data_IF_978843646224
#
_entry.id   IF_978843646224
#
_cell.length_a   1.000
_cell.length_b   1.000
_cell.length_c   1.000
_cell.angle_alpha   90.00
_cell.angle_beta   90.00
_cell.angle_gamma   90.00
#
_symmetry.space_group_name_H-M   'P 1'
#
loop_
_entity.id
_entity.type
_entity.pdbx_description
1 polymer ?
#
# COMPACT_ATOMS: atom_id res chain seq x y z
N UNK A 1 -51.37 3.46 23.43
CA UNK A 1 -50.05 2.34 23.67
C UNK A 1 -49.29 2.72 22.06
N UNK A 2 -48.27 3.90 21.82
CA UNK A 2 -47.40 3.33 21.22
C UNK A 2 -46.66 2.07 21.30
N UNK A 3 -46.66 1.19 20.27
CA UNK A 3 -46.08 0.02 20.48
C UNK A 3 -44.47 0.73 19.58
N UNK A 4 -43.55 1.03 20.79
CA UNK A 4 -42.15 1.52 20.32
C UNK A 4 -41.40 0.47 20.11
N UNK A 5 -41.46 0.34 18.79
CA UNK A 5 -40.70 -0.59 18.32
C UNK A 5 -39.13 -0.80 18.56
N UNK A 6 -38.36 -1.38 19.76
CA UNK A 6 -37.14 -1.64 19.51
C UNK A 6 -36.28 -2.16 18.30
N UNK A 7 -36.08 -0.97 17.89
CA UNK A 7 -34.77 -1.41 16.57
C UNK A 7 -33.90 -1.71 16.95
N UNK A 8 -34.07 -2.89 17.40
CA UNK A 8 -32.91 -3.90 18.27
C UNK A 8 -31.46 -3.73 17.38
N UNK A 9 -30.36 -2.96 17.58
CA UNK A 9 -29.01 -3.24 16.83
C UNK A 9 -28.89 -4.37 16.43
N UNK A 10 -28.94 -4.77 15.08
CA UNK A 10 -28.11 -5.83 14.54
C UNK A 10 -27.04 -5.86 14.75
N UNK A 11 -26.38 -6.44 15.78
CA UNK A 11 -24.91 -6.71 16.00
C UNK A 11 -24.25 -7.22 14.40
N UNK A 12 -23.32 -6.64 13.61
CA UNK A 12 -22.96 -6.63 12.34
C UNK A 12 -21.51 -8.24 13.12
N UNK A 13 -21.53 -9.29 11.72
CA UNK A 13 -20.81 -9.87 11.79
C UNK A 13 -19.17 -9.59 11.93
N UNK A 14 -18.25 -10.11 12.73
CA UNK A 14 -17.26 -9.67 12.44
C UNK A 14 -16.37 -9.29 10.93
N UNK A 15 -16.81 -10.42 9.81
CA UNK A 15 -16.57 -10.70 8.29
C UNK A 15 -17.26 -9.17 8.15
N UNK A 16 -18.50 -9.24 8.47
CA UNK A 16 -19.07 -7.69 7.97
C UNK A 16 -18.51 -6.48 8.54
N UNK A 17 -18.10 -6.49 9.35
CA UNK A 17 -16.90 -5.11 9.84
C UNK A 17 -15.67 -5.30 9.33
N UNK A 18 -15.13 -6.34 8.76
CA UNK A 18 -13.98 -6.60 8.03
C UNK A 18 -13.89 -6.03 6.61
N UNK A 19 -15.23 -6.55 6.19
CA UNK A 19 -15.58 -5.73 4.62
C UNK A 19 -15.48 -4.17 4.61
N UNK A 20 -16.28 -3.33 5.75
CA UNK A 20 -16.58 -2.55 5.50
C UNK A 20 -15.63 -1.39 6.28
N UNK A 21 -14.38 -2.19 6.91
CA UNK A 21 -13.40 -1.34 7.01
C UNK A 21 -12.22 -1.16 6.18
N UNK A 22 -12.04 -2.33 5.50
CA UNK A 22 -11.26 -2.67 4.15
C UNK A 22 -11.55 -1.87 2.96
N UNK A 23 -13.19 -1.23 3.12
CA UNK A 23 -13.75 -0.48 2.22
C UNK A 23 -13.85 0.73 2.09
N UNK A 24 -13.45 0.92 3.60
CA UNK A 24 -13.16 2.44 4.21
C UNK A 24 -11.51 3.05 3.89
N UNK A 25 -10.57 2.16 3.99
CA UNK A 25 -9.26 2.27 3.88
C UNK A 25 -8.77 2.38 2.38
N UNK A 26 -9.75 1.49 1.89
CA UNK A 26 -9.24 1.32 0.08
C UNK A 26 -9.53 2.99 -0.70
N UNK A 27 -10.62 3.57 0.02
CA UNK A 27 -11.52 4.77 -0.50
C UNK A 27 -11.10 5.73 0.03
N UNK A 28 -9.81 5.80 1.23
CA UNK A 28 -9.19 6.90 1.31
C UNK A 28 -8.63 7.35 0.76
N UNK A 29 -8.90 9.41 0.39
CA UNK A 29 -7.87 9.99 0.19
C UNK A 29 -6.61 9.78 -0.19
N UNK A 30 -5.95 10.59 -1.24
CA UNK A 30 -4.52 10.39 -1.47
C UNK A 30 -3.68 10.91 -0.20
N UNK A 31 -3.13 10.29 0.70
CA UNK A 31 -2.37 11.05 1.49
C UNK A 31 -3.02 10.90 2.74
N UNK A 32 -4.25 10.71 3.01
CA UNK A 32 -4.78 10.61 3.99
C UNK A 32 -4.77 8.90 4.41
N UNK A 33 -5.03 7.75 4.14
CA UNK A 33 -5.05 6.49 4.78
C UNK A 33 -4.52 6.44 6.03
N UNK A 34 -3.53 7.06 6.54
CA UNK A 34 -2.91 7.15 8.17
C UNK A 34 -4.11 7.04 9.08
N UNK A 35 -4.86 8.33 8.50
CA UNK A 35 -6.24 9.24 9.41
C UNK A 35 -7.15 8.31 9.66
N UNK A 36 -7.38 7.42 8.36
CA UNK A 36 -8.65 6.97 8.48
C UNK A 36 -8.38 6.03 9.20
N UNK A 37 -7.22 5.33 9.08
CA UNK A 37 -6.73 4.19 9.59
C UNK A 37 -6.83 4.03 10.82
N UNK A 38 -6.24 5.28 11.26
CA UNK A 38 -6.65 5.75 13.27
C UNK A 38 -8.12 6.07 13.69
N UNK A 39 -8.85 7.09 12.50
CA UNK A 39 -10.45 6.78 13.24
C UNK A 39 -11.19 5.77 13.10
N UNK A 40 -10.64 4.41 11.88
CA UNK A 40 -11.52 3.45 11.83
C UNK A 40 -11.37 2.51 13.43
N UNK A 41 -9.67 2.38 13.95
CA UNK A 41 -9.33 1.56 14.97
C UNK A 41 -10.51 1.81 15.97
N UNK A 42 -10.59 3.73 16.64
CA UNK A 42 -11.33 3.73 16.92
C UNK A 42 -12.72 3.82 17.09
N UNK A 43 -13.15 3.61 15.78
CA UNK A 43 -14.69 3.26 15.44
C UNK A 43 -14.83 1.83 15.78
N UNK A 44 -13.52 0.62 15.12
CA UNK A 44 -14.53 -0.74 15.97
C UNK A 44 -14.14 -1.53 16.67
N UNK A 45 -12.85 -0.74 17.50
CA UNK A 45 -13.00 -1.39 18.97
C UNK A 45 -11.93 -2.74 18.98
N UNK A 46 -12.40 -3.39 17.59
CA UNK A 46 -11.53 -4.92 17.59
C UNK A 46 -10.16 -4.65 16.85
N UNK A 47 -9.15 -5.10 17.32
CA UNK A 47 -7.84 -5.22 16.88
C UNK A 47 -7.73 -6.02 16.21
N UNK A 48 -8.28 -7.18 16.27
CA UNK A 48 -7.84 -8.24 15.35
C UNK A 48 -8.76 -8.47 13.76
N UNK A 49 -9.94 -7.56 13.75
CA UNK A 49 -10.57 -7.42 12.58
C UNK A 49 -9.78 -6.76 11.95
N UNK A 50 -9.36 -5.46 12.61
CA UNK A 50 -8.55 -4.31 12.12
C UNK A 50 -7.53 -4.34 11.58
N UNK A 51 -6.44 -5.42 12.12
CA UNK A 51 -5.55 -5.69 11.71
C UNK A 51 -5.43 -6.70 10.31
N UNK A 52 -6.33 -7.24 10.22
CA UNK A 52 -6.82 -8.09 9.09
C UNK A 52 -7.18 -7.19 7.93
N UNK A 53 -7.95 -6.26 7.69
CA UNK A 53 -8.42 -5.49 7.17
C UNK A 53 -7.45 -4.42 6.70
N UNK A 54 -6.66 -4.17 7.77
CA UNK A 54 -5.51 -3.47 6.95
C UNK A 54 -4.23 -3.95 6.32
N UNK A 55 -3.92 -5.48 6.88
CA UNK A 55 -2.78 -5.97 6.16
C UNK A 55 -3.62 -6.22 4.95
N UNK A 56 -4.54 -6.42 4.37
CA UNK A 56 -5.28 -6.61 3.28
C UNK A 56 -5.31 -5.25 1.96
N UNK A 57 -6.12 -4.25 2.72
CA UNK A 57 -5.94 -2.98 1.83
C UNK A 57 -5.39 -2.08 1.86
N UNK A 58 -4.26 -1.86 3.10
CA UNK A 58 -2.25 -1.14 2.66
C UNK A 58 -2.19 -1.37 1.08
N UNK A 59 -1.66 -2.44 1.21
CA UNK A 59 -1.09 -2.82 -0.19
C UNK A 59 -1.58 -2.80 -1.38
N UNK A 60 -3.21 -2.60 -1.63
CA UNK A 60 -4.01 -2.31 -2.31
C UNK A 60 -3.93 -1.16 -2.69
N UNK A 61 -4.46 -0.33 -1.64
CA UNK A 61 -4.56 1.41 -1.73
C UNK A 61 -3.19 1.83 -1.94
N UNK A 62 -1.46 1.00 -1.25
CA UNK A 62 -0.54 2.18 -1.99
C UNK A 62 -0.46 1.98 -3.21
N UNK A 63 -0.40 0.57 -4.34
CA UNK A 63 -0.01 0.14 -5.43
C UNK A 63 -1.24 0.74 -6.28
N UNK A 64 -2.54 1.56 -5.98
CA UNK A 64 -3.54 1.84 -6.59
C UNK A 64 -3.11 3.32 -7.00
N UNK A 65 -2.48 3.83 -6.02
CA UNK A 65 -2.53 5.46 -5.54
C UNK A 65 -0.79 5.68 -6.14
N UNK A 66 0.24 4.31 -6.30
CA UNK A 66 1.03 5.01 -7.20
C UNK A 66 1.89 5.84 -6.02
N UNK A 67 2.20 5.48 -4.49
CA UNK A 67 2.88 6.20 -3.48
C UNK A 67 4.38 6.22 -3.71
N UNK A 68 5.11 6.88 -3.27
CA UNK A 68 6.50 7.30 -3.65
C UNK A 68 7.07 7.12 -2.17
N UNK A 69 8.14 5.84 -1.99
CA UNK A 69 8.50 6.26 -0.71
C UNK A 69 9.77 6.26 -0.44
N UNK A 70 10.58 7.10 0.24
CA UNK A 70 11.98 7.51 0.62
C UNK A 70 12.54 5.73 0.71
N UNK A 71 13.85 5.44 0.36
CA UNK A 71 14.89 4.55 0.11
C UNK A 71 15.55 4.77 1.32
N UNK A 72 15.90 4.03 2.54
CA UNK A 72 16.90 4.65 3.25
C UNK A 72 18.48 4.56 3.10
N UNK A 73 19.16 5.06 3.22
CA UNK A 73 20.68 5.20 2.89
C UNK A 73 21.08 5.01 1.50
N UNK A 74 19.88 5.96 0.43
CA UNK A 74 20.28 6.24 -0.66
C UNK A 74 19.52 7.27 -1.17
N UNK A 75 19.86 7.93 -2.54
CA UNK A 75 19.20 9.10 -2.75
C UNK A 75 18.02 9.27 -3.50
N UNK A 76 17.17 8.02 -3.70
CA UNK A 76 16.12 7.92 -4.38
C UNK A 76 14.93 7.60 -4.12
N UNK A 77 13.78 7.48 -4.32
CA UNK A 77 12.46 6.94 -3.97
C UNK A 77 11.88 5.78 -4.58
N UNK A 78 10.97 4.86 -4.34
CA UNK A 78 10.71 3.69 -4.60
C UNK A 78 9.04 4.19 -5.39
N UNK A 79 8.73 4.01 -6.32
CA UNK A 79 7.63 3.89 -6.94
C UNK A 79 6.63 2.67 -6.42
N UNK A 80 5.87 2.11 -5.53
CA UNK A 80 4.47 1.14 -5.18
C UNK A 80 3.95 0.92 -6.20
N UNK A 81 3.96 -0.44 -7.23
CA UNK A 81 2.97 -0.05 -8.28
C UNK A 81 3.35 -2.14 -8.69
N UNK A 82 2.08 -2.20 -8.87
CA UNK A 82 1.87 -4.00 -9.54
C UNK A 82 3.00 -4.39 -10.55
N UNK A 83 3.66 -2.90 -11.02
CA UNK A 83 4.61 -3.18 -12.13
C UNK A 83 6.45 -3.47 -11.32
N UNK A 84 6.40 -2.80 -10.34
CA UNK A 84 7.49 -2.97 -9.67
C UNK A 84 7.48 -4.13 -8.64
N UNK A 85 6.40 -4.63 -8.53
CA UNK A 85 6.44 -5.61 -7.10
C UNK A 85 6.85 -7.20 -7.68
N UNK A 86 8.27 -7.39 -7.20
CA UNK A 86 8.51 -8.73 -7.10
C UNK A 86 7.99 -9.52 -5.88
N UNK A 87 7.41 -9.23 -4.73
CA UNK A 87 6.97 -9.92 -4.13
C UNK A 87 5.88 -9.12 -3.19
N UNK A 88 5.54 -9.73 -2.08
CA UNK A 88 4.60 -8.96 -1.09
C UNK A 88 4.48 -7.85 -0.92
N UNK A 89 6.18 -7.67 -0.34
CA UNK A 89 6.91 -6.08 0.41
C UNK A 89 7.72 -6.11 -0.89
N UNK A 90 8.46 -6.15 -1.46
CA UNK A 90 9.21 -6.32 -2.27
C UNK A 90 9.35 -5.25 -3.88
N UNK A 91 9.91 -4.14 -3.86
CA UNK A 91 9.70 -3.53 -4.93
C UNK A 91 10.93 -2.82 -5.81
N UNK A 92 11.15 -3.77 -7.11
CA UNK A 92 12.04 -2.75 -8.06
C UNK A 92 12.08 -1.20 -8.23
N UNK A 93 12.95 -0.60 -8.04
CA UNK A 93 13.31 0.57 -8.18
C UNK A 93 14.41 0.65 -9.52
N UNK A 94 14.26 0.01 -10.66
CA UNK A 94 15.41 -0.58 -11.74
C UNK A 94 15.99 1.08 -12.13
N UNK A 95 15.79 2.24 -12.06
CA UNK A 95 16.55 3.19 -12.04
C UNK A 95 18.43 3.39 -11.22
N UNK A 96 17.57 2.96 -9.71
CA UNK A 96 19.54 2.39 -9.10
C UNK A 96 19.26 1.20 -8.87
N UNK A 97 18.60 0.17 -9.38
CA UNK A 97 18.73 -0.99 -9.18
C UNK A 97 19.36 -1.55 -8.36
N UNK A 98 17.97 -1.65 -7.04
CA UNK A 98 17.59 -1.61 -6.14
C UNK A 98 16.43 -1.89 -5.92
N UNK A 99 16.17 -3.11 -4.66
CA UNK A 99 14.68 -3.74 -4.36
C UNK A 99 14.45 -3.26 -3.15
N UNK A 100 13.62 -2.15 -2.47
CA UNK A 100 13.09 -1.73 -1.76
C UNK A 100 11.90 -2.55 -0.66
N UNK A 101 12.15 -3.20 0.66
CA UNK A 101 11.37 -3.35 1.01
C UNK A 101 10.40 -2.66 1.97
N UNK A 102 9.32 -3.39 1.93
CA UNK A 102 7.60 -1.96 2.61
C UNK A 102 7.04 -2.49 3.50
N UNK A 103 7.32 -1.60 4.76
CA UNK A 103 6.08 -2.18 5.85
C UNK A 103 5.14 -1.03 5.36
N UNK A 104 3.63 -1.64 4.44
CA UNK A 104 2.72 -1.23 3.83
C UNK A 104 1.86 -0.42 4.58
N UNK A 105 1.85 -1.11 6.04
CA UNK A 105 1.02 -0.57 6.80
C UNK A 105 1.36 0.80 7.30
N UNK A 106 2.84 0.76 7.93
CA UNK A 106 3.21 1.84 7.88
C UNK A 106 3.45 2.95 7.20
N UNK A 107 3.73 2.56 5.80
CA UNK A 107 4.35 3.50 4.62
C UNK A 107 5.83 4.06 4.68
N UNK A 108 6.15 3.02 4.80
CA UNK A 108 7.88 3.19 5.16
C UNK A 108 8.70 2.12 4.55
N UNK A 109 9.66 2.75 3.68
CA UNK A 109 10.92 1.70 3.41
C UNK A 109 11.87 1.13 4.48
N UNK A 110 11.47 -0.10 5.05
CA UNK A 110 12.16 -0.75 5.99
C UNK A 110 13.91 -1.11 5.73
N UNK A 111 14.04 -1.42 4.90
CA UNK A 111 15.33 -2.31 4.07
C UNK A 111 15.15 -2.14 2.86
N UNK A 112 16.56 -2.09 2.54
CA UNK A 112 16.86 -1.38 0.89
C UNK A 112 17.88 -2.43 0.51
N UNK A 113 17.79 -3.64 -0.66
CA UNK A 113 18.61 -4.57 -1.06
C UNK A 113 19.34 -3.99 -2.47
N UNK A 114 20.61 -4.71 -3.47
CA UNK A 114 21.03 -4.89 -4.50
C UNK A 114 19.76 -5.82 -4.95
N UNK A 115 19.41 -5.57 -6.24
CA UNK A 115 18.45 -6.67 -7.14
C UNK A 115 19.42 -7.55 -7.69
N UNK A 116 18.92 -8.76 -7.92
CA UNK A 116 19.61 -9.87 -8.12
C UNK A 116 19.64 -9.75 -10.30
N UNK A 117 20.61 -10.21 -10.92
CA UNK A 117 20.77 -9.97 -12.18
C UNK A 117 19.28 -10.40 -13.01
N UNK A 118 18.54 -11.79 -12.34
CA UNK A 118 17.45 -11.99 -12.50
C UNK A 118 15.66 -11.28 -12.61
N UNK A 119 15.85 -10.36 -11.21
CA UNK A 119 15.05 -9.25 -11.40
C UNK A 119 15.15 -8.12 -12.10
N UNK A 120 16.32 -7.80 -12.91
CA UNK A 120 16.46 -6.75 -13.59
C UNK A 120 16.08 -7.06 -14.95
N UNK A 121 15.46 -5.49 -15.81
CA UNK A 121 15.11 -6.18 -17.25
C UNK A 121 16.08 -6.33 -18.14
N UNK A 122 16.36 -7.03 -19.07
CA UNK A 122 16.83 -7.36 -20.15
C UNK A 122 17.56 -6.46 -20.62
N UNK A 123 18.67 -6.56 -20.89
CA UNK A 123 20.09 -5.56 -21.31
C UNK A 123 18.86 -5.12 -22.77
N UNK A 124 18.23 -5.44 -23.85
CA UNK A 124 17.04 -4.89 -24.58
C UNK A 124 16.72 -4.05 -24.32
N UNK A 125 15.59 -4.32 -23.20
CA UNK A 125 14.66 -3.56 -22.73
C UNK A 125 15.08 -1.82 -22.29
N UNK A 126 16.52 -2.16 -21.34
CA UNK A 126 17.08 -1.45 -20.80
C UNK A 126 17.40 -0.24 -21.36
N UNK A 127 17.89 -0.14 -22.66
CA UNK A 127 18.64 0.79 -23.17
C UNK A 127 17.27 1.68 -23.47
N UNK A 128 16.43 1.25 -24.28
CA UNK A 128 14.99 1.81 -24.11
C UNK A 128 14.62 3.03 -22.76
N UNK A 129 14.13 1.89 -21.58
CA UNK A 129 13.75 2.64 -20.37
C UNK A 129 15.02 3.55 -19.95
N UNK A 130 16.38 3.50 -20.52
CA UNK A 130 16.96 4.64 -19.83
C UNK A 130 17.02 6.10 -20.63
N UNK A 131 16.53 5.38 -21.95
CA UNK A 131 16.40 6.86 -22.99
C UNK A 131 15.20 7.67 -22.32
N UNK A 132 13.97 6.74 -22.15
CA UNK A 132 12.86 7.49 -21.60
C UNK A 132 12.60 8.19 -20.58
N UNK A 133 13.54 7.61 -19.46
CA UNK A 133 14.19 8.10 -17.67
C UNK A 133 14.76 9.20 -18.14
N UNK A 134 15.93 9.59 -18.92
CA UNK A 134 17.04 10.06 -18.94
C UNK A 134 17.09 11.43 -19.81
N UNK A 135 15.67 11.64 -20.82
CA UNK A 135 15.17 13.18 -21.55
C UNK A 135 14.57 13.83 -20.59
N UNK A 136 14.92 14.61 -20.10
CA UNK A 136 14.30 15.74 -19.87
C UNK A 136 13.32 16.17 -20.87
N UNK A 137 11.84 16.01 -20.60
CA UNK A 137 10.50 16.51 -21.47
C UNK A 137 11.30 18.29 -22.21
N UNK A 138 11.33 18.45 -23.40
CA UNK A 138 12.13 18.85 -24.25
C UNK A 138 10.64 20.30 -23.91
#
# INVERSE_FOLDING_TARGET
>A
MADDGECGEVEMSDEQKKEIAKWFLLNSPAGEIQYVAKDLRSVLSDEDVYNEAASEAFPLYNKSHMICLEMPGTTGDVLVTSFSELDKNEYLDPRTAHVAIIDHVKQVCTEVRPAADEELPSAYVEEFRYTLLLKPGK
#
